data_IF_072040330056
#
_entry.id   IF_072040330056
#
_cell.length_a   1.000
_cell.length_b   1.000
_cell.length_c   1.000
_cell.angle_alpha   90.00
_cell.angle_beta   90.00
_cell.angle_gamma   90.00
#
_symmetry.space_group_name_H-M   'P 1'
#
loop_
_entity.id
_entity.type
_entity.pdbx_description
1 polymer ?
#
# COMPACT_ATOMS: atom_id res chain seq x y z
N UNK A 1 -8.78 -44.14 -2.51
CA UNK A 1 -9.71 -43.75 -1.06
C UNK A 1 -10.64 -45.27 -1.55
N UNK A 2 -10.97 -45.58 0.08
CA UNK A 2 -11.92 -46.81 -0.33
C UNK A 2 -13.54 -45.89 -0.89
N UNK A 3 -14.16 -47.36 -1.58
CA UNK A 3 -15.82 -47.30 -2.05
C UNK A 3 -16.41 -46.85 -0.91
N UNK A 4 -16.63 -47.37 0.14
CA UNK A 4 -17.21 -46.56 1.23
C UNK A 4 -17.40 -45.22 1.66
N UNK A 5 -16.13 -44.05 2.01
CA UNK A 5 -16.09 -42.92 1.84
C UNK A 5 -16.67 -42.38 0.83
N UNK A 6 -16.78 -43.19 -0.47
CA UNK A 6 -17.48 -42.24 -1.61
C UNK A 6 -18.61 -42.33 -1.75
N UNK A 7 -19.21 -43.42 -0.93
CA UNK A 7 -20.49 -43.72 -0.75
C UNK A 7 -21.44 -42.84 -0.29
N UNK A 8 -20.62 -42.75 0.67
CA UNK A 8 -21.65 -41.20 1.99
C UNK A 8 -21.57 -40.36 1.43
N UNK A 9 -21.01 -40.00 0.52
CA UNK A 9 -20.80 -38.28 -0.68
C UNK A 9 -21.84 -38.60 -1.71
N UNK A 10 -22.06 -39.76 -2.00
CA UNK A 10 -22.99 -39.84 -2.78
C UNK A 10 -24.53 -38.92 -2.93
N UNK A 11 -25.29 -39.02 -1.66
CA UNK A 11 -26.32 -38.43 -1.12
C UNK A 11 -25.86 -36.65 -1.82
N UNK A 12 -25.13 -35.92 -0.82
CA UNK A 12 -24.54 -34.45 -0.85
C UNK A 12 -24.11 -34.24 -2.16
N UNK A 13 -23.59 -35.42 -3.38
CA UNK A 13 -23.59 -34.85 -4.45
C UNK A 13 -24.79 -35.08 -5.23
N UNK A 14 -26.02 -35.71 -4.81
CA UNK A 14 -27.41 -35.32 -5.09
C UNK A 14 -27.84 -34.51 -5.35
N UNK A 15 -28.18 -33.86 -4.17
CA UNK A 15 -28.20 -32.66 -2.99
C UNK A 15 -27.61 -31.11 -3.52
N UNK A 16 -26.21 -31.55 -4.19
CA UNK A 16 -25.46 -30.10 -4.84
C UNK A 16 -24.83 -29.49 -3.34
N UNK A 17 -24.98 -30.37 -2.24
CA UNK A 17 -24.07 -29.59 -1.24
C UNK A 17 -22.70 -30.03 -1.28
N UNK A 18 -21.61 -30.49 -2.29
CA UNK A 18 -20.46 -31.00 -2.15
C UNK A 18 -20.18 -29.56 -3.21
N UNK A 19 -18.93 -28.91 -2.37
CA UNK A 19 -17.83 -28.06 -2.96
C UNK A 19 -17.59 -28.45 -4.38
N UNK A 20 -16.93 -27.42 -5.21
CA UNK A 20 -16.72 -27.52 -6.19
C UNK A 20 -15.26 -28.73 -6.42
N UNK A 21 -14.68 -28.98 -5.58
CA UNK A 21 -13.41 -29.72 -5.40
C UNK A 21 -13.65 -31.05 -5.03
N UNK A 22 -14.70 -31.24 -4.01
CA UNK A 22 -15.11 -32.85 -3.62
C UNK A 22 -16.18 -33.43 -4.40
N UNK A 23 -17.04 -32.26 -5.89
CA UNK A 23 -17.54 -32.75 -6.52
C UNK A 23 -16.74 -33.24 -7.62
N UNK A 24 -16.21 -32.78 -8.11
CA UNK A 24 -14.88 -32.84 -9.46
C UNK A 24 -13.68 -34.30 -8.73
N UNK A 25 -14.08 -34.32 -7.69
CA UNK A 25 -13.30 -35.60 -7.32
C UNK A 25 -14.36 -36.90 -7.03
N UNK A 26 -15.24 -36.57 -6.28
CA UNK A 26 -16.73 -37.69 -6.45
C UNK A 26 -16.32 -38.26 -8.34
N UNK A 27 -16.59 -37.00 -9.07
CA UNK A 27 -17.08 -37.51 -10.39
C UNK A 27 -16.16 -37.94 -11.11
N UNK A 28 -14.42 -37.85 -10.66
CA UNK A 28 -13.58 -38.54 -10.94
C UNK A 28 -13.22 -39.98 -10.66
N UNK A 29 -13.81 -40.54 -9.63
CA UNK A 29 -13.86 -41.52 -8.82
C UNK A 29 -15.06 -42.59 -9.80
N UNK A 30 -16.03 -41.72 -9.96
CA UNK A 30 -17.38 -42.08 -10.90
C UNK A 30 -16.80 -42.87 -12.13
N UNK A 31 -16.04 -42.38 -12.70
CA UNK A 31 -15.40 -42.92 -14.00
C UNK A 31 -14.37 -43.87 -13.76
N UNK A 32 -13.89 -44.31 -12.16
CA UNK A 32 -13.26 -46.05 -12.30
C UNK A 32 -13.94 -46.64 -11.15
N UNK A 33 -15.08 -46.68 -11.03
CA UNK A 33 -15.89 -47.31 -10.16
C UNK A 33 -17.01 -47.61 -10.42
N UNK A 34 -17.73 -49.05 -11.24
CA UNK A 34 -18.85 -49.27 -11.42
C UNK A 34 -19.83 -49.13 -10.60
N UNK A 35 -19.35 -49.65 -9.40
CA UNK A 35 -20.12 -49.63 -7.89
C UNK A 35 -20.73 -48.56 -7.85
N UNK A 36 -20.13 -47.60 -7.50
CA UNK A 36 -20.19 -46.00 -7.55
C UNK A 36 -21.21 -45.31 -8.41
N UNK A 37 -20.76 -45.75 -9.75
CA UNK A 37 -21.51 -45.16 -10.79
C UNK A 37 -23.07 -45.77 -10.67
N UNK A 38 -23.16 -47.38 -10.87
CA UNK A 38 -24.74 -48.04 -10.54
C UNK A 38 -25.79 -47.55 -9.10
N UNK A 39 -24.68 -47.21 -8.56
CA UNK A 39 -25.58 -46.37 -7.18
C UNK A 39 -26.11 -45.28 -7.73
N UNK A 40 -25.30 -44.41 -7.84
CA UNK A 40 -26.12 -42.87 -8.10
C UNK A 40 -26.80 -43.12 -9.01
N UNK A 41 -26.95 -44.27 -10.62
CA UNK A 41 -27.91 -44.30 -11.14
C UNK A 41 -29.30 -44.81 -11.07
N UNK A 42 -28.77 -45.72 -9.92
CA UNK A 42 -30.23 -46.06 -9.40
C UNK A 42 -30.64 -44.98 -8.30
N UNK A 43 -30.10 -44.37 -7.30
CA UNK A 43 -30.58 -42.93 -6.70
C UNK A 43 -31.63 -42.08 -7.43
N UNK A 44 -30.86 -41.66 -8.66
CA UNK A 44 -31.10 -40.77 -9.74
C UNK A 44 -32.58 -41.66 -9.97
N UNK A 45 -32.75 -42.97 -10.40
CA UNK A 45 -33.86 -43.33 -11.20
C UNK A 45 -35.15 -43.55 -9.71
N UNK A 46 -34.76 -43.61 -8.61
CA UNK A 46 -35.49 -43.48 -7.85
C UNK A 46 -35.98 -42.30 -7.35
N UNK A 47 -34.97 -41.15 -7.30
CA UNK A 47 -35.67 -39.55 -7.50
C UNK A 47 -36.46 -39.14 -8.34
N UNK A 48 -36.14 -39.99 -9.72
CA UNK A 48 -37.13 -39.21 -10.51
C UNK A 48 -38.92 -40.30 -10.89
N UNK A 49 -38.80 -41.55 -9.96
CA UNK A 49 -39.81 -42.12 -9.81
C UNK A 49 -41.05 -41.82 -8.30
N UNK A 50 -40.24 -41.07 -7.74
CA UNK A 50 -40.96 -40.79 -6.28
C UNK A 50 -41.60 -38.74 -7.21
N UNK A 51 -40.88 -38.51 -7.96
CA UNK A 51 -41.58 -37.06 -8.70
C UNK A 51 -42.73 -37.29 -9.44
N UNK A 52 -42.46 -38.46 -10.20
CA UNK A 52 -43.47 -38.69 -11.41
C UNK A 52 -44.42 -39.49 -10.58
N UNK A 53 -44.37 -40.01 -9.51
CA UNK A 53 -45.60 -40.60 -8.52
C UNK A 53 -46.65 -39.38 -7.72
N UNK A 54 -46.55 -38.11 -7.90
CA UNK A 54 -47.26 -37.49 -7.83
C UNK A 54 -47.86 -37.50 -6.36
N UNK A 55 -46.84 -37.63 -5.32
CA UNK A 55 -47.07 -37.93 -3.99
C UNK A 55 -47.31 -36.58 -3.29
N UNK A 56 -47.02 -35.36 -3.77
CA UNK A 56 -47.24 -33.86 -3.29
C UNK A 56 -48.64 -33.53 -3.20
N UNK A 57 -49.17 -33.47 -1.51
CA UNK A 57 -50.12 -33.06 -0.66
C UNK A 57 -49.88 -31.66 -0.83
N UNK A 58 -51.15 -31.33 -1.55
CA UNK A 58 -51.24 -29.75 -1.10
C UNK A 58 -51.13 -29.19 0.40
N UNK A 59 -50.68 -28.17 0.67
CA UNK A 59 -50.48 -27.99 2.11
C UNK A 59 -51.85 -26.97 2.23
N UNK A 60 -52.50 -27.40 3.54
CA UNK A 60 -53.72 -26.61 3.25
C UNK A 60 -53.38 -24.72 4.04
N UNK A 61 -54.04 -23.99 3.07
CA UNK A 61 -53.92 -22.79 2.99
C UNK A 61 -54.06 -21.67 4.40
N UNK A 62 -54.15 -22.36 6.08
CA UNK A 62 -54.34 -22.20 6.72
C UNK A 62 -52.60 -22.51 7.47
N UNK A 63 -52.26 -23.53 7.21
CA UNK A 63 -51.09 -23.90 7.55
C UNK A 63 -49.62 -23.40 6.71
N UNK A 64 -49.67 -22.75 5.44
CA UNK A 64 -49.00 -22.20 5.22
C UNK A 64 -48.89 -20.35 4.94
N UNK A 65 -50.08 -19.95 5.44
CA UNK A 65 -49.91 -18.64 6.20
C UNK A 65 -49.65 -18.81 7.47
N UNK A 66 -50.03 -19.74 8.48
CA UNK A 66 -48.75 -19.80 9.64
C UNK A 66 -47.82 -19.96 9.78
N UNK A 67 -47.25 -20.64 8.75
CA UNK A 67 -45.80 -20.90 8.67
C UNK A 67 -45.02 -19.26 8.35
N UNK A 68 -46.13 -18.71 6.95
CA UNK A 68 -45.56 -17.60 6.64
C UNK A 68 -45.40 -16.32 7.58
N UNK A 69 -46.03 -16.60 8.61
CA UNK A 69 -46.47 -15.12 9.83
C UNK A 69 -45.15 -15.73 10.86
N UNK A 70 -44.55 -16.49 10.51
CA UNK A 70 -44.02 -16.80 11.59
C UNK A 70 -41.99 -16.43 11.07
N UNK A 71 -42.33 -16.44 9.91
CA UNK A 71 -40.80 -15.93 8.68
C UNK A 71 -41.33 -14.96 8.33
N UNK A 72 -42.42 -14.22 8.64
CA UNK A 72 -42.46 -12.91 8.29
C UNK A 72 -41.65 -12.10 8.75
N UNK A 73 -40.93 -10.99 8.62
CA UNK A 73 -39.90 -10.03 8.84
C UNK A 73 -40.85 -9.10 9.98
N UNK A 74 -40.40 -8.90 10.75
CA UNK A 74 -41.30 -8.18 12.10
C UNK A 74 -42.10 -7.05 10.97
N UNK A 75 -43.25 -6.50 10.12
CA UNK A 75 -43.75 -5.31 9.59
C UNK A 75 -43.99 -4.11 10.53
N UNK A 76 -42.17 -3.82 11.15
CA UNK A 76 -42.54 -2.03 11.55
C UNK A 76 -43.36 -1.88 10.18
N UNK A 77 -44.85 -1.50 10.64
CA UNK A 77 -45.14 -0.21 10.22
C UNK A 77 -44.26 1.12 10.59
N UNK A 78 -43.63 1.42 9.38
CA UNK A 78 -43.12 2.38 9.36
C UNK A 78 -44.01 3.67 9.23
N UNK A 79 -44.02 3.80 10.58
CA UNK A 79 -45.30 4.82 10.62
C UNK A 79 -44.22 5.86 9.64
N UNK A 80 -45.08 6.65 8.46
CA UNK A 80 -44.67 7.22 7.46
C UNK A 80 -44.69 8.94 8.10
N UNK A 81 -43.54 8.75 9.25
CA UNK A 81 -42.99 9.54 9.61
C UNK A 81 -42.30 10.81 7.84
N UNK A 82 -43.36 12.24 8.13
CA UNK A 82 -43.04 12.61 6.70
C UNK A 82 -41.96 13.79 7.20
N UNK A 83 -40.90 13.04 6.82
CA UNK A 83 -39.13 13.09 7.11
C UNK A 83 -39.42 13.93 5.63
N UNK A 84 -39.33 15.37 5.75
CA UNK A 84 -38.77 16.54 5.28
C UNK A 84 -37.82 16.29 4.45
N UNK A 85 -38.00 15.60 3.27
CA UNK A 85 -36.59 14.99 2.36
C UNK A 85 -36.04 16.14 1.98
N UNK A 86 -36.67 18.10 1.96
CA UNK A 86 -35.74 18.75 1.66
C UNK A 86 -34.80 19.08 3.10
N UNK A 87 -35.07 19.05 4.43
CA UNK A 87 -33.92 19.06 5.32
C UNK A 87 -33.10 17.86 5.04
N UNK A 88 -33.37 16.49 4.23
CA UNK A 88 -32.00 15.66 4.20
C UNK A 88 -31.51 15.57 2.77
N UNK A 89 -31.89 16.34 1.92
CA UNK A 89 -31.21 17.33 1.05
C UNK A 89 -30.43 17.79 1.48
N UNK A 90 -30.52 19.21 2.00
CA UNK A 90 -29.83 19.80 2.96
C UNK A 90 -28.58 19.64 3.25
N UNK A 91 -29.01 18.55 4.72
CA UNK A 91 -28.19 17.62 5.14
C UNK A 91 -26.98 17.13 4.26
N UNK A 92 -27.52 16.24 2.96
CA UNK A 92 -26.51 15.45 2.09
C UNK A 92 -25.38 16.48 1.30
N UNK A 93 -26.08 17.83 1.06
CA UNK A 93 -25.96 19.19 0.35
C UNK A 93 -24.59 19.82 0.80
N UNK A 94 -24.76 19.71 2.36
CA UNK A 94 -23.84 20.20 3.13
C UNK A 94 -22.54 18.92 3.42
N UNK A 95 -23.30 17.79 3.80
CA UNK A 95 -22.19 16.55 3.92
C UNK A 95 -21.19 17.08 2.67
N UNK A 96 -22.03 16.70 1.36
CA UNK A 96 -20.88 16.93 0.09
C UNK A 96 -19.97 18.10 -0.41
N UNK A 97 -20.44 19.10 0.32
CA UNK A 97 -19.58 20.42 0.71
C UNK A 97 -18.60 20.32 1.20
N UNK A 98 -18.72 19.89 2.45
CA UNK A 98 -17.65 19.71 3.52
C UNK A 98 -16.93 19.14 2.99
N UNK A 99 -16.59 17.19 2.27
CA UNK A 99 -15.88 16.30 2.25
C UNK A 99 -15.77 16.73 1.02
N UNK A 100 -15.85 17.76 0.07
CA UNK A 100 -15.94 17.98 -0.98
C UNK A 100 -14.53 19.30 -0.67
N UNK A 101 -14.75 20.31 -0.20
CA UNK A 101 -13.92 21.47 0.75
C UNK A 101 -12.79 20.95 0.91
N UNK A 102 -13.15 19.25 2.60
CA UNK A 102 -11.67 18.79 2.57
C UNK A 102 -11.09 18.24 1.54
N UNK A 103 -11.53 17.70 0.21
CA UNK A 103 -10.76 16.96 -0.42
C UNK A 103 -10.23 17.60 -1.58
N UNK A 104 -10.67 18.58 -1.95
CA UNK A 104 -10.08 20.17 -2.20
C UNK A 104 -8.92 20.41 -1.47
N UNK A 105 -9.22 21.07 -0.10
CA UNK A 105 -8.14 21.20 0.40
C UNK A 105 -7.04 20.31 1.26
N UNK A 106 -7.21 19.42 0.71
CA UNK A 106 -5.89 18.20 0.80
C UNK A 106 -5.45 18.11 -0.88
N UNK A 107 -6.07 18.61 -1.86
CA UNK A 107 -5.61 18.28 -3.12
C UNK A 107 -4.98 20.04 -3.78
N UNK A 108 -5.01 20.82 -2.99
CA UNK A 108 -4.53 22.11 -3.26
C UNK A 108 -3.85 22.52 -2.08
N UNK A 109 -2.91 21.60 -1.39
CA UNK A 109 -2.15 21.81 -0.37
C UNK A 109 -0.63 21.44 -1.12
N UNK A 110 0.12 22.78 -1.07
CA UNK A 110 1.34 22.56 -1.85
C UNK A 110 2.44 22.01 -0.85
N UNK A 111 1.63 21.91 0.00
CA UNK A 111 3.00 21.33 1.44
C UNK A 111 2.64 19.39 0.99
N UNK A 112 2.44 19.05 -0.10
CA UNK A 112 2.48 17.49 -0.33
C UNK A 112 3.71 17.57 -0.72
N UNK A 113 4.21 18.09 -1.61
CA UNK A 113 5.48 17.28 -2.55
C UNK A 113 6.96 17.69 -1.71
N UNK A 114 6.90 18.88 -1.27
CA UNK A 114 7.89 18.95 -0.21
C UNK A 114 8.09 18.24 0.98
N UNK A 115 7.04 17.52 1.53
CA UNK A 115 6.76 16.67 2.58
C UNK A 115 7.07 15.33 2.19
N UNK A 116 6.84 14.88 1.34
CA UNK A 116 7.11 13.11 0.53
C UNK A 116 8.33 13.08 0.11
N UNK A 117 9.21 14.53 0.09
CA UNK A 117 10.78 14.72 -0.60
C UNK A 117 11.50 14.26 0.79
N UNK A 118 10.80 14.76 1.84
CA UNK A 118 11.84 15.13 3.00
C UNK A 118 11.41 13.34 3.67
N UNK A 119 10.12 12.89 3.58
CA UNK A 119 9.84 11.70 4.12
C UNK A 119 10.82 11.06 3.33
N UNK A 120 10.90 11.15 2.04
CA UNK A 120 11.77 9.94 1.17
C UNK A 120 13.47 9.89 1.26
N UNK A 121 13.86 11.24 1.96
CA UNK A 121 15.08 11.67 2.55
C UNK A 121 15.36 10.71 3.52
N UNK A 122 14.67 10.57 4.53
CA UNK A 122 14.48 10.38 5.86
C UNK A 122 14.60 8.93 5.67
N UNK A 123 13.99 8.01 5.14
CA UNK A 123 14.06 6.81 4.96
C UNK A 123 15.26 6.33 3.80
N UNK A 124 15.57 7.17 3.02
CA UNK A 124 17.09 6.41 2.58
C UNK A 124 18.32 6.75 3.21
N UNK A 125 17.95 7.72 3.77
CA UNK A 125 18.99 8.03 5.16
C UNK A 125 18.88 6.67 6.17
N UNK A 126 18.07 6.14 6.72
CA UNK A 126 17.94 5.13 7.30
C UNK A 126 18.21 3.98 6.95
N UNK A 127 17.69 3.28 4.86
CA UNK A 127 18.03 2.32 4.57
C UNK A 127 19.61 2.46 4.67
N UNK A 128 20.52 3.43 4.38
CA UNK A 128 22.32 3.37 4.01
C UNK A 128 22.69 3.37 5.11
N UNK A 129 22.31 3.77 6.81
CA UNK A 129 22.96 3.15 7.83
C UNK A 129 23.02 1.44 8.12
N UNK A 130 22.37 0.98 7.43
CA UNK A 130 22.29 -0.79 6.86
C UNK A 130 24.13 -1.05 6.80
N UNK A 131 24.06 -2.03 7.49
CA UNK A 131 25.76 -2.67 6.80
C UNK A 131 26.21 -2.62 5.39
N UNK A 132 26.95 -2.20 4.89
CA UNK A 132 27.05 -2.21 3.46
C UNK A 132 26.43 -1.29 2.08
N UNK A 133 25.70 -0.23 2.75
CA UNK A 133 24.65 0.50 2.18
C UNK A 133 24.96 1.75 2.34
N UNK A 134 26.30 2.12 2.64
CA UNK A 134 26.29 3.88 3.42
C UNK A 134 26.64 4.17 2.39
N UNK A 135 27.94 4.04 1.17
CA UNK A 135 28.38 4.38 0.08
C UNK A 135 28.91 3.56 -0.58
N UNK A 136 28.27 3.92 -2.30
CA UNK A 136 28.96 2.90 -2.90
C UNK A 136 30.17 3.37 -3.53
N UNK A 137 30.50 4.21 -3.38
CA UNK A 137 32.16 4.65 -3.15
C UNK A 137 32.58 5.00 -2.10
N UNK A 138 33.35 4.49 -1.35
CA UNK A 138 33.87 5.08 -0.27
C UNK A 138 35.03 5.49 -0.74
N UNK A 139 35.37 7.11 -0.78
CA UNK A 139 36.35 7.43 -0.30
C UNK A 139 36.45 9.25 0.25
N UNK A 140 37.37 9.41 0.88
CA UNK A 140 37.44 11.14 1.67
C UNK A 140 37.91 11.88 0.37
N UNK A 141 38.51 11.01 -0.97
CA UNK A 141 39.56 12.02 -1.74
C UNK A 141 37.78 12.50 -2.72
N UNK A 142 37.63 14.00 -2.56
CA UNK A 142 36.37 14.22 -3.84
C UNK A 142 37.26 14.05 -5.45
N UNK A 143 37.87 13.71 -5.23
CA UNK A 143 38.44 13.86 -6.94
C UNK A 143 38.29 12.33 -7.22
N UNK A 144 38.17 11.33 -6.82
CA UNK A 144 37.56 10.22 -6.60
C UNK A 144 35.89 9.85 -6.74
N UNK A 145 35.64 10.35 -5.62
CA UNK A 145 34.11 10.58 -5.34
C UNK A 145 33.33 11.45 -6.59
N UNK A 146 34.13 12.71 -7.26
CA UNK A 146 32.98 13.37 -8.41
C UNK A 146 33.02 13.05 -9.33
N UNK A 147 34.10 12.22 -9.76
CA UNK A 147 34.07 11.57 -11.20
C UNK A 147 33.18 10.13 -11.15
N UNK A 148 33.00 9.82 -9.44
CA UNK A 148 32.53 8.04 -9.98
C UNK A 148 30.82 8.56 -10.63
N UNK A 149 30.46 9.82 -9.58
CA UNK A 149 29.03 9.86 -10.74
C UNK A 149 28.89 10.17 -12.26
N UNK A 150 29.99 10.63 -12.72
CA UNK A 150 30.11 10.66 -14.48
C UNK A 150 29.28 9.61 -15.07
N UNK A 151 28.08 10.08 -15.69
CA UNK A 151 27.63 8.89 -16.62
C UNK A 151 26.26 8.12 -15.93
N UNK A 152 26.69 8.27 -14.08
CA UNK A 152 25.29 7.84 -13.51
C UNK A 152 24.13 8.52 -13.56
N UNK A 153 24.52 9.62 -13.62
CA UNK A 153 23.34 10.84 -12.93
C UNK A 153 23.45 11.91 -14.38
N UNK A 154 22.46 12.66 -14.85
CA UNK A 154 22.02 13.58 -15.92
C UNK A 154 22.39 14.47 -15.54
N UNK A 155 23.33 15.01 -14.09
CA UNK A 155 24.02 15.98 -13.74
C UNK A 155 25.31 16.29 -13.15
N UNK A 156 26.11 17.03 -12.45
CA UNK A 156 27.12 16.93 -12.13
C UNK A 156 27.21 17.51 -10.84
N UNK A 157 26.90 16.99 -9.83
CA UNK A 157 27.06 17.02 -8.56
C UNK A 157 28.17 17.53 -7.40
N UNK A 158 28.12 18.68 -7.15
CA UNK A 158 29.35 19.29 -6.45
C UNK A 158 29.40 18.53 -4.88
N UNK A 159 30.88 18.20 -5.15
CA UNK A 159 31.35 16.91 -4.31
C UNK A 159 32.88 18.14 -3.72
N UNK A 160 32.96 18.07 -2.38
CA UNK A 160 34.07 18.77 -2.05
C UNK A 160 33.67 18.45 -0.39
N UNK A 161 35.30 18.09 0.36
CA UNK A 161 35.07 17.46 1.32
C UNK A 161 35.86 18.68 2.26
N UNK A 162 35.10 18.25 3.48
CA UNK A 162 35.29 19.59 4.29
C UNK A 162 35.54 18.89 5.77
N UNK A 163 36.79 18.33 5.84
CA UNK A 163 37.43 17.67 6.80
C UNK A 163 37.53 18.87 7.81
N UNK A 164 38.54 19.90 7.18
CA UNK A 164 39.27 20.97 7.89
C UNK A 164 37.89 21.80 8.96
N UNK A 165 36.84 21.67 7.84
CA UNK A 165 35.71 22.36 9.23
C UNK A 165 34.68 21.38 9.94
N UNK A 166 35.49 20.35 10.09
CA UNK A 166 35.05 19.01 11.25
C UNK A 166 34.03 18.25 9.98
N UNK A 167 33.43 18.30 9.00
CA UNK A 167 32.89 17.20 7.44
C UNK A 167 33.40 16.50 6.84
N UNK A 168 34.26 15.44 7.39
CA UNK A 168 34.85 14.71 6.60
C UNK A 168 34.24 13.91 5.67
N UNK A 169 34.72 13.93 4.05
CA UNK A 169 33.76 13.06 3.36
C UNK A 169 34.09 11.77 3.61
N UNK A 170 33.04 11.17 2.99
CA UNK A 170 33.31 9.46 3.29
C UNK A 170 32.77 9.17 1.83
N UNK A 171 32.07 9.08 1.28
CA UNK A 171 32.08 8.81 0.07
C UNK A 171 30.52 9.00 -0.69
N UNK A 172 30.36 8.27 -1.18
CA UNK A 172 28.85 8.69 -2.05
C UNK A 172 28.21 7.33 -2.57
N UNK A 173 26.93 7.95 -2.66
CA UNK A 173 26.15 6.47 -3.94
C UNK A 173 25.40 7.64 -4.73
N UNK A 174 24.73 6.37 -5.45
CA UNK A 174 23.36 6.95 -6.22
C UNK A 174 22.07 6.52 -5.07
N UNK A 175 20.60 7.43 -5.33
CA UNK A 175 19.74 6.98 -4.63
C UNK A 175 18.76 7.34 -5.25
N UNK A 176 17.22 6.92 -5.08
CA UNK A 176 16.48 7.26 -5.39
C UNK A 176 15.09 8.36 -4.47
N UNK A 177 15.11 9.63 -4.79
CA UNK A 177 13.62 10.27 -4.07
C UNK A 177 12.99 10.56 -4.66
N UNK A 178 12.09 10.02 -4.52
CA UNK A 178 10.71 10.64 -5.22
C UNK A 178 10.38 10.23 -6.81
N UNK A 179 11.10 9.00 -7.02
CA UNK A 179 11.42 8.15 -8.30
C UNK A 179 11.99 8.73 -9.42
N UNK A 180 12.93 9.69 -8.56
CA UNK A 180 14.34 10.21 -9.57
C UNK A 180 15.58 9.72 -8.88
N UNK A 181 16.46 9.52 -9.53
CA UNK A 181 17.83 9.28 -9.25
C UNK A 181 18.53 10.69 -8.83
N UNK A 182 19.27 10.56 -7.57
CA UNK A 182 19.98 11.78 -6.75
C UNK A 182 21.53 11.26 -6.78
N UNK A 183 22.53 11.99 -6.39
CA UNK A 183 23.79 12.21 -5.98
C UNK A 183 23.34 11.94 -4.29
N UNK A 184 23.69 10.84 -3.60
CA UNK A 184 24.03 10.93 -1.69
C UNK A 184 25.35 11.30 -1.76
N UNK A 185 25.79 11.97 -1.13
CA UNK A 185 27.02 12.49 -0.38
C UNK A 185 27.29 12.26 0.68
N UNK A 186 28.20 11.73 1.62
CA UNK A 186 27.70 10.60 2.83
C UNK A 186 29.09 12.07 3.45
N UNK A 187 28.84 12.40 4.53
CA UNK A 187 29.96 13.16 5.38
C UNK A 187 29.78 12.53 6.89
N UNK A 188 30.28 12.91 7.72
CA UNK A 188 31.10 12.25 9.15
C UNK A 188 30.57 13.87 9.71
N UNK A 189 29.92 13.80 11.02
CA UNK A 189 30.12 14.96 11.90
C UNK A 189 30.54 14.07 13.33
N UNK A 190 31.35 13.97 13.75
CA UNK A 190 31.96 13.08 14.86
C UNK A 190 31.58 11.65 14.65
N UNK A 191 30.84 11.46 15.15
CA UNK A 191 30.33 9.98 15.82
C UNK A 191 29.09 9.83 14.66
N UNK A 192 28.52 11.10 14.03
CA UNK A 192 27.23 10.50 13.12
C UNK A 192 27.47 10.84 11.63
N UNK A 193 26.35 10.51 10.87
CA UNK A 193 26.29 10.52 9.34
C UNK A 193 25.06 11.40 9.14
N UNK A 194 25.81 12.32 7.84
CA UNK A 194 24.83 12.68 7.30
C UNK A 194 25.06 12.92 5.98
N UNK A 195 23.94 12.36 5.45
CA UNK A 195 23.46 12.17 3.89
C UNK A 195 23.16 13.38 2.97
N UNK A 196 23.44 14.15 2.21
CA UNK A 196 23.33 15.08 1.66
C UNK A 196 23.13 14.45 0.50
N UNK A 197 21.33 14.54 -0.22
CA UNK A 197 20.83 14.11 -1.38
C UNK A 197 20.98 15.45 -2.37
N UNK A 198 21.31 15.30 -3.21
CA UNK A 198 21.45 16.31 -4.32
C UNK A 198 20.97 16.38 -5.48
N UNK A 199 19.60 16.30 -6.41
CA UNK A 199 19.81 16.70 -7.42
C UNK A 199 19.37 17.92 -8.08
N UNK A 200 18.53 18.12 -9.90
CA UNK A 200 18.97 19.35 -10.28
C UNK A 200 17.45 19.65 -9.55
N UNK A 201 17.26 20.92 -9.65
CA UNK A 201 16.10 22.05 -9.55
C UNK A 201 15.12 21.89 -10.49
N UNK A 202 13.77 21.45 -10.14
CA UNK A 202 12.67 21.35 -10.55
C UNK A 202 11.51 22.36 -10.26
N UNK A 203 10.90 23.09 -11.22
CA UNK A 203 9.78 24.31 -10.72
C UNK A 203 8.61 23.53 -9.86
N UNK A 204 8.53 22.29 -9.98
CA UNK A 204 7.35 22.14 -9.89
C UNK A 204 7.57 20.78 -8.07
N UNK A 205 8.98 20.54 -8.01
CA UNK A 205 9.28 20.29 -6.68
C UNK A 205 10.59 20.92 -6.30
N UNK A 206 10.13 21.88 -4.98
CA UNK A 206 11.28 23.07 -4.59
C UNK A 206 11.22 22.53 -2.92
N UNK A 207 11.90 21.55 -2.29
CA UNK A 207 11.95 21.61 -1.38
C UNK A 207 12.78 22.94 -0.45
N UNK A 208 12.14 23.04 0.33
CA UNK A 208 12.65 24.34 1.26
C UNK A 208 12.23 24.37 2.67
N UNK A 209 12.76 24.20 3.79
CA UNK A 209 12.76 24.14 4.97
C UNK A 209 13.17 22.95 5.77
N UNK A 210 13.09 22.63 7.02
CA UNK A 210 13.90 22.15 7.91
C UNK A 210 12.48 20.98 8.91
N UNK A 211 13.32 19.73 9.50
CA UNK A 211 12.09 19.08 10.30
C UNK A 211 12.86 18.25 11.10
N UNK A 212 11.97 17.14 11.67
CA UNK A 212 12.35 16.26 12.22
C UNK A 212 10.92 15.28 11.97
N UNK A 213 12.07 13.92 11.64
CA UNK A 213 11.26 13.02 11.34
C UNK A 213 11.87 11.77 12.34
N UNK A 214 11.47 10.74 12.96
CA UNK A 214 11.44 9.36 13.63
C UNK A 214 13.14 9.38 14.20
N UNK A 215 13.47 10.58 14.74
CA UNK A 215 14.69 11.03 15.57
C UNK A 215 15.67 11.76 15.10
N UNK A 216 15.55 11.63 13.01
CA UNK A 216 16.49 12.43 12.54
C UNK A 216 15.99 13.59 11.88
N UNK A 217 16.73 14.50 11.83
CA UNK A 217 16.63 16.01 11.22
C UNK A 217 17.45 15.96 10.02
N UNK A 218 15.99 16.64 9.09
CA UNK A 218 16.58 17.24 7.90
C UNK A 218 16.17 18.62 7.53
N UNK A 219 17.31 19.25 6.58
CA UNK A 219 17.20 20.26 6.20
C UNK A 219 17.72 20.14 5.00
N UNK A 220 16.20 21.17 3.62
CA UNK A 220 16.40 21.46 2.61
C UNK A 220 16.69 22.51 1.95
N UNK A 221 17.03 22.82 1.04
CA UNK A 221 17.31 24.10 0.41
C UNK A 221 18.04 24.31 -1.18
N UNK A 222 18.26 25.37 -1.65
CA UNK A 222 18.39 25.28 -3.09
C UNK A 222 20.07 25.89 -3.27
N UNK A 223 20.20 25.81 -3.71
CA UNK A 223 21.51 26.11 -4.16
C UNK A 223 22.69 25.84 -5.69
N UNK A 224 22.98 26.93 -6.25
CA UNK A 224 23.85 26.45 -7.82
C UNK A 224 22.74 25.89 -8.60
N UNK A 225 21.49 25.99 -8.93
CA UNK A 225 20.18 25.16 -9.65
C UNK A 225 20.69 24.00 -9.51
N UNK A 226 20.74 23.27 -7.90
CA UNK A 226 20.49 22.21 -7.46
C UNK A 226 19.27 22.25 -6.33
N UNK A 227 18.76 21.10 -5.75
CA UNK A 227 17.99 20.82 -5.19
C UNK A 227 18.77 19.62 -3.64
N UNK A 228 19.04 20.67 -2.55
CA UNK A 228 19.54 19.66 -1.16
C UNK A 228 18.69 19.15 -0.24
N UNK A 229 18.83 18.11 -0.39
CA UNK A 229 18.40 17.78 1.37
C UNK A 229 19.29 16.90 2.26
N UNK A 230 19.60 17.36 3.80
CA UNK A 230 20.23 17.04 4.37
C UNK A 230 19.57 16.21 5.54
N UNK A 231 20.04 15.31 5.60
CA UNK A 231 19.39 14.27 6.59
C UNK A 231 20.69 13.75 7.83
N UNK A 232 20.27 13.79 8.82
CA UNK A 232 21.06 13.04 9.83
C UNK A 232 20.41 12.77 11.31
N UNK A 233 20.96 12.52 12.31
CA UNK A 233 20.81 12.24 13.85
C UNK A 233 21.32 13.16 14.49
N UNK A 234 21.46 14.34 14.26
CA UNK A 234 22.41 15.63 14.95
C UNK A 234 21.78 16.39 15.08
N UNK A 235 21.99 17.53 15.51
CA UNK A 235 21.17 18.88 15.53
C UNK A 235 21.10 19.90 14.47
N UNK A 236 19.75 20.34 14.06
CA UNK A 236 19.42 21.07 13.53
C UNK A 236 20.98 22.06 12.84
N UNK A 237 21.68 22.63 13.69
CA UNK A 237 22.80 23.71 13.63
C UNK A 237 23.84 23.25 13.29
N UNK A 238 24.38 21.59 12.96
CA UNK A 238 25.05 20.82 12.17
C UNK A 238 24.87 20.73 10.69
N UNK A 239 23.37 20.93 10.43
CA UNK A 239 22.98 20.72 9.11
C UNK A 239 23.00 22.41 8.22
N UNK A 240 22.74 23.58 9.33
CA UNK A 240 22.91 24.72 8.89
C UNK A 240 24.62 24.89 8.54
N UNK A 241 25.27 24.67 9.42
CA UNK A 241 26.68 24.91 9.31
C UNK A 241 27.31 24.45 7.91
N UNK A 242 26.67 23.15 7.57
CA UNK A 242 27.54 22.19 6.32
C UNK A 242 26.27 22.77 4.85
N UNK A 243 25.00 23.64 5.27
CA UNK A 243 24.47 24.44 3.86
C UNK A 243 25.27 25.30 3.86
N UNK A 244 25.57 25.88 5.15
CA UNK A 244 26.46 27.70 4.60
C UNK A 244 28.02 27.19 3.63
N UNK A 245 28.49 25.89 4.01
CA UNK A 245 29.60 25.38 3.55
C UNK A 245 29.29 25.19 1.96
N UNK A 246 28.63 24.50 1.48
CA UNK A 246 28.10 23.41 0.74
C UNK A 246 27.29 25.41 -0.52
N UNK A 247 26.58 25.97 0.15
CA UNK A 247 26.65 27.15 -0.15
C UNK A 247 27.44 28.44 -0.36
N UNK A 248 28.72 28.44 -0.59
CA UNK A 248 29.63 29.19 -0.69
C UNK A 248 30.39 28.79 -2.15
N UNK A 249 29.96 27.34 -2.40
CA UNK A 249 31.17 26.72 -3.66
C UNK A 249 30.35 27.09 -4.85
#
# INVERSE_FOLDING_TARGET
MACNEQRERLQAYLDGELDAMAAAEFERHLQSCSGCATALTADRALRDALAKAQLYERTPASLARAVQSQFAPPVTSAAHATMNWKWLALAAMLLFAISSGLLAVNLWHPGGAGSNIAVAAVDAHLRSLQQGHLADVESTDQHTVKPWFDGRVDFAPKVVDFSAEGFPLLGGRLDVLAGRTVAALVYGRRKHIINVFVGPQSPDRSPNGSGERQGYRWLAWQAGGFNYIAVTDTGLADLEELRALLAKQ
#
